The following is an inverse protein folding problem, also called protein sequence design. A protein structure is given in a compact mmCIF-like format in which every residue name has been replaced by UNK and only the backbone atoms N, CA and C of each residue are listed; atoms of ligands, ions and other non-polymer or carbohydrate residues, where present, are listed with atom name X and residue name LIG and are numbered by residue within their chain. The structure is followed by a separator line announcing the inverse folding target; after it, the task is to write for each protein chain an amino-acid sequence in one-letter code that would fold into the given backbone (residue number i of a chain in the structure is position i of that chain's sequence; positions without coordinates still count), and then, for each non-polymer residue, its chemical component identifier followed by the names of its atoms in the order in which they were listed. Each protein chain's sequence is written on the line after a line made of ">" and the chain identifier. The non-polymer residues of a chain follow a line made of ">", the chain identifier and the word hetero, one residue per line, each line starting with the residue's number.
data_IF_211976372979
#
_entry.id   IF_211976372979
#
_cell.length_a   1.000
_cell.length_b   1.000
_cell.length_c   1.000
_cell.angle_alpha   90.00
_cell.angle_beta   90.00
_cell.angle_gamma   90.00
#
_symmetry.space_group_name_H-M   'P 1'
#
loop_
_entity.id
_entity.type
_entity.pdbx_description
1 polymer ?
#
# COMPACT_ATOMS: atom_id res chain seq x y z
N UNK A 1 18.05 -46.19 11.81
CA UNK A 1 17.36 -45.27 12.87
C UNK A 1 17.86 -43.94 12.77
N UNK A 2 17.06 -42.76 12.37
CA UNK A 2 17.53 -41.56 12.56
C UNK A 2 18.19 -41.46 13.83
N UNK A 3 18.98 -40.70 14.12
CA UNK A 3 19.27 -40.46 15.45
C UNK A 3 17.91 -39.18 15.71
N UNK A 4 17.13 -39.34 17.57
CA UNK A 4 16.34 -38.65 17.33
C UNK A 4 17.05 -37.34 18.07
N UNK A 5 16.69 -35.73 17.07
CA UNK A 5 16.77 -34.62 17.50
C UNK A 5 17.02 -34.57 18.90
N UNK A 6 18.33 -33.35 19.51
CA UNK A 6 18.27 -32.87 20.32
C UNK A 6 17.40 -32.01 20.58
N UNK A 7 17.13 -31.35 21.92
CA UNK A 7 15.85 -30.21 22.54
C UNK A 7 16.27 -29.01 21.88
N UNK A 8 17.74 -28.55 21.78
CA UNK A 8 18.26 -27.26 20.87
C UNK A 8 17.86 -27.65 19.51
N UNK A 9 18.64 -28.77 18.56
CA UNK A 9 17.91 -28.30 17.35
C UNK A 9 16.47 -28.54 16.59
N UNK A 10 15.91 -29.22 17.83
CA UNK A 10 14.55 -28.71 17.13
C UNK A 10 14.11 -27.43 17.68
N UNK A 11 14.47 -26.66 18.93
CA UNK A 11 14.16 -25.65 19.47
C UNK A 11 14.82 -24.64 18.46
N UNK A 12 16.27 -24.17 17.81
CA UNK A 12 16.72 -23.78 16.40
C UNK A 12 15.50 -24.50 14.57
N UNK A 13 15.51 -24.98 14.78
CA UNK A 13 14.03 -25.69 13.76
C UNK A 13 12.77 -24.81 13.64
N UNK A 14 12.45 -25.00 14.89
CA UNK A 14 11.25 -24.07 15.35
C UNK A 14 11.20 -22.64 14.95
N UNK A 15 12.32 -21.52 15.51
CA UNK A 15 12.76 -20.89 15.74
C UNK A 15 13.22 -20.53 13.74
N UNK A 16 13.70 -21.21 13.35
CA UNK A 16 13.81 -20.76 11.81
C UNK A 16 12.50 -20.88 11.00
N UNK A 17 11.33 -22.08 11.52
CA UNK A 17 10.39 -22.25 10.89
C UNK A 17 9.41 -20.97 11.37
N UNK A 18 9.42 -20.33 12.43
CA UNK A 18 8.90 -19.06 12.54
C UNK A 18 9.48 -17.89 11.88
N UNK A 19 10.73 -17.64 11.49
CA UNK A 19 11.59 -16.51 11.11
C UNK A 19 11.34 -16.87 9.59
N UNK A 20 10.91 -17.69 9.33
CA UNK A 20 9.96 -18.17 7.60
C UNK A 20 9.35 -18.04 7.49
N UNK A 21 8.23 -17.94 8.75
CA UNK A 21 6.81 -17.33 8.58
C UNK A 21 6.39 -15.99 8.87
N UNK A 22 7.41 -15.58 9.28
CA UNK A 22 7.03 -14.32 9.80
C UNK A 22 8.00 -13.28 8.24
N UNK A 23 9.19 -13.97 7.62
CA UNK A 23 9.23 -13.63 6.33
C UNK A 23 8.44 -13.46 5.17
N UNK A 24 7.52 -14.75 5.15
CA UNK A 24 6.65 -15.01 4.56
C UNK A 24 5.46 -14.05 4.72
N UNK A 25 5.15 -13.04 5.49
CA UNK A 25 3.87 -12.34 5.84
C UNK A 25 4.05 -11.31 5.00
N UNK A 26 2.98 -10.93 4.36
CA UNK A 26 2.36 -10.05 3.67
C UNK A 26 2.87 -8.67 3.68
N UNK A 27 3.29 -7.84 3.24
CA UNK A 27 3.75 -6.25 3.48
C UNK A 27 2.91 -5.52 2.87
N UNK A 28 2.74 -4.56 3.71
CA UNK A 28 1.57 -3.39 3.04
C UNK A 28 2.37 -2.63 2.10
N UNK A 29 1.60 -2.32 0.96
CA UNK A 29 1.86 -1.54 -0.03
C UNK A 29 2.34 -0.06 0.81
N UNK A 30 2.16 0.36 1.92
CA UNK A 30 2.43 1.47 2.15
C UNK A 30 4.42 1.34 2.65
N UNK A 31 4.60 0.23 3.62
CA UNK A 31 5.89 -0.24 3.94
C UNK A 31 6.36 -0.54 2.56
N UNK A 32 6.43 -0.82 1.55
CA UNK A 32 7.27 -1.28 0.59
C UNK A 32 8.00 -0.11 0.00
N UNK A 33 9.26 -0.47 -0.37
CA UNK A 33 10.36 0.93 -0.56
C UNK A 33 9.64 1.64 -1.88
N UNK A 34 9.45 0.56 -2.70
CA UNK A 34 8.77 1.37 -4.32
C UNK A 34 7.05 2.26 -3.97
N UNK A 35 6.91 2.26 -2.72
CA UNK A 35 5.66 3.06 -2.37
C UNK A 35 6.14 3.76 -1.34
N UNK A 36 7.08 3.76 -0.33
CA UNK A 36 7.80 5.05 0.03
C UNK A 36 7.46 6.35 0.15
N UNK A 37 7.18 7.35 0.87
CA UNK A 37 6.90 8.63 0.74
C UNK A 37 8.64 9.11 0.62
N UNK A 38 8.80 10.16 -0.45
CA UNK A 38 10.16 10.93 -0.73
C UNK A 38 9.43 12.00 -0.99
N UNK A 39 10.30 13.17 -0.36
CA UNK A 39 10.17 14.41 -0.48
C UNK A 39 11.07 15.00 -1.86
N UNK A 40 10.71 16.09 -1.90
CA UNK A 40 11.62 16.07 -3.64
C UNK A 40 12.53 17.57 -3.25
N UNK A 41 13.70 17.20 -3.47
CA UNK A 41 15.25 17.84 -3.23
C UNK A 41 14.89 19.38 -3.97
N UNK A 42 14.33 19.45 -5.18
CA UNK A 42 14.17 20.64 -5.68
C UNK A 42 12.90 21.46 -5.28
N UNK A 43 11.88 21.16 -5.23
CA UNK A 43 10.84 21.42 -5.49
C UNK A 43 9.92 21.58 -3.77
N UNK A 44 10.56 20.40 -3.02
CA UNK A 44 10.02 19.88 -1.57
C UNK A 44 8.90 19.52 -1.61
N UNK A 45 7.84 19.19 -2.79
CA UNK A 45 6.85 18.28 -2.91
C UNK A 45 6.92 16.81 -2.32
N UNK A 46 5.59 16.32 -1.56
CA UNK A 46 5.80 15.04 -1.21
C UNK A 46 5.49 14.42 -2.21
N UNK A 47 5.59 12.95 -2.41
CA UNK A 47 4.98 12.05 -3.45
C UNK A 47 5.81 11.10 -2.67
N UNK A 48 5.27 9.90 -3.77
CA UNK A 48 5.86 8.48 -3.54
C UNK A 48 7.20 8.09 -4.11
N UNK A 49 8.26 7.07 -3.59
CA UNK A 49 9.31 7.12 -4.30
C UNK A 49 9.34 6.37 -5.71
N UNK A 50 9.65 7.49 -6.64
CA UNK A 50 9.99 7.37 -7.99
C UNK A 50 11.06 7.90 -8.65
N UNK A 51 11.77 7.26 -9.83
CA UNK A 51 12.88 8.05 -10.48
C UNK A 51 12.63 9.57 -10.80
N UNK A 52 11.78 10.10 -11.07
CA UNK A 52 11.66 11.54 -11.01
C UNK A 52 10.29 12.39 -10.69
N UNK A 53 10.55 13.77 -9.97
CA UNK A 53 9.82 14.13 -9.61
C UNK A 53 8.56 14.58 -10.02
N UNK A 54 7.12 13.66 -10.42
CA UNK A 54 6.37 14.10 -11.09
C UNK A 54 5.62 15.45 -11.06
N UNK A 55 6.08 16.44 -10.12
CA UNK A 55 5.58 18.00 -10.04
C UNK A 55 7.28 18.82 -11.01
N UNK A 56 8.03 18.47 -10.85
CA UNK A 56 9.38 19.28 -11.36
C UNK A 56 10.32 18.59 -12.58
N UNK A 57 10.13 17.45 -12.23
CA UNK A 57 10.82 15.97 -13.28
C UNK A 57 11.95 16.23 -12.93
N UNK A 58 12.42 16.70 -11.58
CA UNK A 58 14.10 16.31 -11.04
C UNK A 58 14.14 14.93 -10.60
N UNK A 59 15.49 14.42 -10.84
CA UNK A 59 16.07 13.57 -10.61
C UNK A 59 16.38 13.36 -9.05
N UNK A 60 15.99 12.87 -7.64
CA UNK A 60 16.52 12.69 -6.22
C UNK A 60 17.99 12.42 -6.23
N UNK A 61 18.54 13.13 -5.53
CA UNK A 61 19.97 13.10 -4.90
C UNK A 61 20.20 12.07 -4.42
N UNK A 62 19.40 11.33 -3.40
CA UNK A 62 19.53 10.31 -2.58
C UNK A 62 18.76 9.12 -3.21
N UNK A 63 18.34 8.77 -4.14
CA UNK A 63 17.16 7.64 -4.87
C UNK A 63 17.24 6.58 -3.59
N UNK A 64 15.99 6.00 -3.25
CA UNK A 64 16.02 5.03 -2.65
C UNK A 64 15.58 3.40 -3.65
N UNK A 65 16.37 2.07 -3.34
CA UNK A 65 15.82 1.25 -4.08
C UNK A 65 14.57 0.38 -3.52
N UNK A 66 13.51 0.55 -5.02
CA UNK A 66 12.76 0.08 -4.85
C UNK A 66 12.45 -1.05 -4.61
N UNK A 67 13.29 -2.06 -4.29
CA UNK A 67 13.61 -3.82 -3.87
C UNK A 67 13.85 -3.65 -2.68
N UNK A 68 15.09 -2.85 -2.12
CA UNK A 68 15.81 -3.48 -0.91
C UNK A 68 15.99 -2.19 0.16
N UNK A 69 15.15 -1.29 -0.38
CA UNK A 69 15.41 -0.18 0.42
C UNK A 69 16.53 0.80 0.62
N UNK A 70 17.66 0.57 0.31
CA UNK A 70 18.81 0.88 0.41
C UNK A 70 19.35 2.11 -0.54
N UNK A 71 19.46 3.37 0.59
CA UNK A 71 20.16 4.33 -0.08
C UNK A 71 21.72 4.71 -0.57
N UNK A 72 22.44 3.70 0.27
CA UNK A 72 23.73 3.90 0.03
C UNK A 72 24.41 2.13 0.10
N UNK A 73 25.04 1.76 -1.11
CA UNK A 73 25.51 0.41 -1.59
C UNK A 73 26.58 0.31 -0.96
N UNK A 74 27.25 -0.70 -0.27
CA UNK A 74 28.76 -1.02 -0.28
C UNK A 74 28.70 -2.34 -0.95
N UNK A 75 30.04 -2.82 -1.58
CA UNK A 75 29.99 -4.13 -1.73
C UNK A 75 30.06 -4.85 -0.63
N UNK A 76 29.39 -5.54 0.24
CA UNK A 76 29.99 -6.22 1.52
C UNK A 76 30.33 -7.55 0.47
N UNK A 77 29.06 -8.34 -0.24
CA UNK A 77 28.31 -9.61 -0.54
C UNK A 77 28.96 -9.51 -1.93
N UNK A 78 29.28 -8.80 -2.81
CA UNK A 78 29.84 -8.81 -4.28
C UNK A 78 28.76 -8.82 -5.25
N UNK A 79 27.11 -9.12 -4.88
CA UNK A 79 25.74 -9.00 -5.77
C UNK A 79 25.63 -8.16 -6.71
N UNK A 80 26.54 -6.95 -6.75
CA UNK A 80 26.53 -5.84 -7.43
C UNK A 80 27.15 -6.01 -9.00
N UNK A 81 25.92 -5.63 -10.14
CA UNK A 81 26.90 -5.80 -11.56
C UNK A 81 27.73 -4.74 -11.72
N UNK A 82 27.25 -3.77 -10.93
CA UNK A 82 28.41 -2.81 -11.10
C UNK A 82 29.74 -3.04 -9.65
N UNK A 83 30.60 -2.93 -10.11
CA UNK A 83 31.46 -2.88 -9.41
C UNK A 83 31.94 -2.02 -8.42
N UNK A 84 31.93 -1.52 -7.13
CA UNK A 84 32.26 -0.44 -6.12
C UNK A 84 33.26 -1.24 -4.90
N UNK A 85 34.22 -1.61 -5.33
CA UNK A 85 35.31 -2.00 -3.90
C UNK A 85 35.86 -0.87 -3.05
N UNK A 86 35.89 -0.74 -1.70
CA UNK A 86 36.08 -0.37 -1.27
C UNK A 86 35.14 1.16 -1.07
N UNK A 87 34.22 1.62 -1.76
CA UNK A 87 33.73 2.45 -1.83
C UNK A 87 32.29 2.81 -1.80
N UNK A 88 31.44 3.09 -0.87
CA UNK A 88 29.93 3.44 -0.96
C UNK A 88 29.43 4.07 -2.30
N UNK A 89 28.72 3.10 -3.09
CA UNK A 89 27.86 3.87 -4.07
C UNK A 89 27.05 4.73 -3.19
N UNK A 90 26.22 5.69 -3.78
CA UNK A 90 25.17 6.33 -3.82
C UNK A 90 24.57 7.38 -4.63
N UNK A 91 23.32 8.21 -4.84
CA UNK A 91 23.31 8.67 -6.25
C UNK A 91 22.49 8.01 -7.37
N UNK A 92 23.14 8.09 -8.14
CA UNK A 92 23.12 7.97 -9.54
C UNK A 92 24.21 6.32 -9.61
N UNK A 93 25.46 6.36 -9.12
CA UNK A 93 25.84 5.58 -9.17
C UNK A 93 25.28 4.53 -8.58
N UNK A 94 24.21 4.15 -7.60
CA UNK A 94 23.65 3.16 -7.56
C UNK A 94 22.92 2.50 -8.16
N UNK A 95 22.64 3.32 -9.39
CA UNK A 95 21.02 3.17 -10.32
C UNK A 95 21.39 2.23 -10.94
N UNK A 96 20.18 1.46 -10.95
CA UNK A 96 20.60 0.18 -12.57
C UNK A 96 19.38 -0.02 -13.36
N UNK A 97 18.53 0.01 -13.04
CA UNK A 97 16.87 0.06 -13.61
C UNK A 97 16.31 1.07 -13.46
N UNK A 98 15.37 1.68 -14.02
CA UNK A 98 13.70 2.00 -13.52
C UNK A 98 12.78 0.97 -14.31
N UNK A 99 11.74 0.39 -13.03
CA UNK A 99 10.47 -0.42 -13.24
C UNK A 99 9.56 0.17 -14.24
N UNK A 100 8.76 -0.90 -14.71
CA UNK A 100 8.09 -0.35 -15.56
C UNK A 100 6.91 -0.11 -14.60
N UNK A 101 6.59 -1.23 -13.88
CA UNK A 101 5.47 -0.70 -12.93
C UNK A 101 4.81 0.12 -12.00
N UNK A 102 6.22 0.18 -11.17
CA UNK A 102 5.97 1.64 -10.75
C UNK A 102 6.65 2.75 -10.74
N UNK A 103 7.57 3.11 -11.98
CA UNK A 103 8.09 4.28 -11.95
C UNK A 103 9.44 4.41 -10.83
N UNK A 104 9.74 3.61 -10.17
CA UNK A 104 10.79 3.44 -8.93
C UNK A 104 12.33 3.40 -9.53
N UNK A 105 12.90 4.03 -8.83
CA UNK A 105 14.70 3.41 -9.28
C UNK A 105 14.75 1.66 -8.65
N UNK A 106 15.74 1.06 -9.09
CA UNK A 106 15.93 0.10 -8.69
C UNK A 106 17.70 -0.50 -8.85
N UNK A 107 18.06 -0.80 -8.13
CA UNK A 107 19.84 -0.88 -7.61
C UNK A 107 20.55 -1.93 -8.38
N UNK A 108 21.63 -1.52 -8.99
CA UNK A 108 22.45 -2.66 -9.87
C UNK A 108 22.08 -3.74 -9.04
N UNK A 109 22.06 -4.46 -7.77
CA UNK A 109 22.22 -5.42 -7.62
C UNK A 109 21.30 -6.66 -7.73
N UNK A 110 22.17 -7.72 -8.47
CA UNK A 110 21.88 -8.83 -9.19
C UNK A 110 20.08 -8.99 -8.61
N UNK A 111 19.94 -9.75 -7.40
CA UNK A 111 19.16 -9.85 -6.74
C UNK A 111 17.76 -8.92 -6.78
N UNK A 112 17.96 -7.69 -7.03
CA UNK A 112 16.90 -6.79 -7.47
C UNK A 112 16.61 -6.39 -8.88
N UNK A 113 17.49 -6.33 -9.71
CA UNK A 113 17.52 -6.42 -10.96
C UNK A 113 16.69 -7.41 -11.50
N UNK A 114 17.13 -8.72 -10.86
CA UNK A 114 16.19 -9.97 -11.67
C UNK A 114 14.85 -10.01 -10.97
N UNK A 115 14.49 -10.07 -9.59
CA UNK A 115 13.27 -10.00 -8.91
C UNK A 115 12.30 -9.17 -9.28
N UNK A 116 13.00 -7.65 -9.05
CA UNK A 116 11.46 -6.42 -8.83
C UNK A 116 10.38 -6.26 -9.94
N UNK A 117 10.67 -6.88 -11.02
CA UNK A 117 9.66 -6.71 -12.38
C UNK A 117 8.59 -7.54 -11.77
N UNK A 118 9.22 -8.99 -11.85
CA UNK A 118 8.67 -10.12 -11.31
C UNK A 118 7.31 -10.02 -9.89
N UNK A 119 7.82 -9.29 -8.97
CA UNK A 119 7.20 -9.00 -7.32
C UNK A 119 6.96 -8.03 -7.50
N UNK A 120 6.86 -6.90 -7.94
CA UNK A 120 6.14 -5.38 -8.24
C UNK A 120 4.70 -5.32 -7.93
N UNK A 121 4.57 -4.60 -6.42
CA UNK A 121 3.24 -4.95 -5.96
C UNK A 121 2.52 -4.44 -6.95
N UNK A 122 2.84 -3.61 -7.71
CA UNK A 122 2.29 -2.27 -8.89
C UNK A 122 2.05 -2.44 -9.76
N UNK A 123 2.65 -3.75 -10.29
CA UNK A 123 2.36 -4.72 -11.35
C UNK A 123 0.68 -4.40 -12.21
N UNK A 124 -0.44 -5.04 -11.24
CA UNK A 124 -1.58 -4.51 -11.77
C UNK A 124 -2.34 -3.63 -10.87
N UNK A 125 -1.35 -1.97 -10.91
CA UNK A 125 -2.09 -1.14 -10.37
C UNK A 125 -2.80 -0.43 -11.04
N UNK A 126 -4.25 -1.05 -11.31
CA UNK A 126 -5.08 0.47 -11.78
C UNK A 126 -6.02 0.55 -10.61
N UNK A 127 -6.08 2.11 -11.15
CA UNK A 127 -7.49 2.56 -9.95
C UNK A 127 -8.46 1.61 -10.28
N UNK A 128 -9.93 1.56 -9.59
CA UNK A 128 -10.72 0.86 -9.50
C UNK A 128 -11.99 1.63 -10.33
N UNK A 129 -12.10 3.21 -9.33
CA UNK A 129 -13.14 4.05 -9.85
C UNK A 129 -12.53 4.57 -11.36
N UNK A 130 -11.10 5.54 -11.83
CA UNK A 130 -11.18 6.19 -12.46
C UNK A 130 -10.60 4.98 -13.54
N UNK A 131 -10.45 3.84 -13.71
CA UNK A 131 -9.47 2.98 -14.33
C UNK A 131 -8.24 3.44 -14.83
N UNK A 132 -7.49 4.57 -14.27
CA UNK A 132 -6.30 4.59 -14.80
C UNK A 132 -4.91 4.34 -13.81
N UNK A 133 -4.16 4.30 -14.39
CA UNK A 133 -2.80 3.30 -14.35
C UNK A 133 -1.38 4.36 -13.21
N UNK A 134 -0.82 4.03 -12.17
CA UNK A 134 0.89 4.34 -12.10
C UNK A 134 1.01 6.22 -12.82
N UNK A 135 1.16 5.88 -14.09
CA UNK A 135 1.90 6.61 -14.55
C UNK A 135 0.82 7.84 -14.72
N UNK A 136 -0.15 7.79 -15.28
CA UNK A 136 -1.32 9.00 -15.13
C UNK A 136 -1.51 9.70 -13.84
N UNK A 137 -1.68 9.03 -12.81
CA UNK A 137 -1.58 9.39 -11.49
C UNK A 137 -0.01 10.30 -10.76
N UNK A 138 0.33 10.52 -11.08
CA UNK A 138 1.92 10.57 -10.98
C UNK A 138 2.51 9.61 -9.78
N UNK A 139 2.18 8.47 -9.72
CA UNK A 139 2.67 7.39 -8.53
C UNK A 139 1.73 6.85 -7.58
N UNK A 140 0.93 7.89 -7.24
CA UNK A 140 0.19 8.18 -5.71
C UNK A 140 -1.10 7.22 -6.33
N UNK A 141 -0.65 5.67 -5.55
CA UNK A 141 -1.44 4.93 -5.59
C UNK A 141 -1.89 3.68 -4.14
N UNK A 142 -2.91 3.69 -3.32
CA UNK A 142 -3.16 2.84 -2.13
C UNK A 142 -4.10 1.95 -2.55
N UNK A 143 -4.13 1.35 -1.30
CA UNK A 143 -4.92 0.15 -1.72
C UNK A 143 -5.81 0.13 -0.65
N UNK A 144 -7.16 -0.12 -0.84
CA UNK A 144 -8.15 -0.17 0.34
C UNK A 144 -7.94 -1.38 1.33
N UNK A 145 -8.36 -1.40 2.44
CA UNK A 145 -8.04 -1.99 3.25
C UNK A 145 -9.45 -2.81 3.32
N UNK A 146 -10.37 -3.03 3.18
CA UNK A 146 -11.23 -3.65 2.94
C UNK A 146 -11.78 -4.29 1.47
N UNK A 147 -11.56 -4.11 0.31
CA UNK A 147 -11.53 -4.88 -0.59
C UNK A 147 -10.31 -5.25 -1.32
N UNK A 148 -9.06 -4.93 -1.03
CA UNK A 148 -7.70 -4.36 -1.89
C UNK A 148 -7.86 -4.25 -3.01
N UNK A 149 -8.85 -3.04 -3.52
CA UNK A 149 -8.47 -2.99 -4.55
C UNK A 149 -7.94 -1.82 -4.52
N UNK A 150 -7.08 -1.39 -6.00
CA UNK A 150 -5.95 -0.46 -5.85
C UNK A 150 -6.80 1.02 -6.12
N UNK A 151 -6.16 2.31 -5.44
CA UNK A 151 -7.71 3.45 -5.34
C UNK A 151 -6.00 4.24 -6.02
N UNK A 152 -6.28 5.47 -6.55
CA UNK A 152 -5.53 6.82 -6.57
C UNK A 152 -5.84 7.75 -5.18
N UNK A 153 -4.93 8.82 -5.35
CA UNK A 153 -5.17 9.51 -3.89
C UNK A 153 -6.28 10.26 -3.60
N UNK A 154 -6.88 10.67 -5.01
CA UNK A 154 -8.14 11.50 -5.13
C UNK A 154 -9.39 10.41 -4.49
N UNK A 155 -9.27 8.94 -5.26
CA UNK A 155 -10.42 8.02 -5.09
C UNK A 155 -10.26 7.45 -3.73
N UNK A 156 -9.51 7.62 -2.96
CA UNK A 156 -9.12 6.75 -2.22
C UNK A 156 -10.01 6.76 -0.83
N UNK A 157 -10.35 8.26 -0.38
CA UNK A 157 -11.23 8.43 0.49
C UNK A 157 -12.58 8.05 0.48
N UNK A 158 -12.93 8.52 -0.60
CA UNK A 158 -14.58 8.16 -1.14
C UNK A 158 -14.82 6.62 -1.44
N UNK A 159 -13.92 5.89 -1.80
CA UNK A 159 -13.82 4.75 -1.82
C UNK A 159 -14.08 3.87 -0.64
N UNK A 160 -12.83 4.24 0.10
CA UNK A 160 -12.93 3.87 1.53
C UNK A 160 -14.54 3.94 2.15
N UNK A 161 -14.91 5.14 2.42
CA UNK A 161 -16.17 5.42 2.80
C UNK A 161 -17.07 4.62 2.55
N UNK A 162 -16.91 4.73 1.28
CA UNK A 162 -18.42 3.58 0.85
C UNK A 162 -18.39 1.94 0.47
N UNK A 163 -16.73 1.48 0.92
CA UNK A 163 -16.37 0.22 0.04
C UNK A 163 -17.09 -1.18 1.36
N UNK A 164 -17.59 -0.72 2.33
CA UNK A 164 -18.10 -1.66 3.34
C UNK A 164 -19.83 -1.58 2.90
N UNK A 165 -20.10 -0.72 1.90
CA UNK A 165 -20.99 -0.69 2.15
C UNK A 165 -21.65 -1.55 0.85
N UNK A 166 -22.76 -2.76 0.54
CA UNK A 166 -23.01 -3.29 -0.07
C UNK A 166 -23.93 -2.89 -1.38
N UNK A 167 -23.97 -2.41 -2.34
CA UNK A 167 -25.29 -2.44 -3.07
C UNK A 167 -26.67 -2.85 -3.04
N UNK A 168 -26.67 -4.20 -2.73
CA UNK A 168 -27.55 -4.92 -3.13
C UNK A 168 -28.23 -4.97 -2.00
N UNK A 169 -29.31 -4.17 -1.76
CA UNK A 169 -30.36 -4.33 -0.94
C UNK A 169 -31.11 -5.89 -0.74
N UNK A 170 -31.19 -6.31 -1.25
CA UNK A 170 -31.85 -7.61 -1.57
C UNK A 170 -30.79 -9.07 -0.35
N UNK A 171 -29.35 -8.86 -0.38
CA UNK A 171 -28.63 -9.49 0.06
C UNK A 171 -29.10 -11.58 0.06
N UNK A 172 -29.52 -11.58 -1.10
CA UNK A 172 -29.73 -12.48 -1.49
C UNK A 172 -28.26 -13.28 -2.56
N UNK A 173 -28.04 -14.64 -2.12
CA UNK A 173 -26.86 -15.73 -2.71
C UNK A 173 -26.78 -15.50 -4.35
N UNK A 174 -26.17 -14.83 -5.09
CA UNK A 174 -26.00 -15.15 -6.64
C UNK A 174 -26.23 -16.28 -7.33
N UNK A 175 -26.01 -17.00 -6.74
CA UNK A 175 -26.28 -18.82 -7.11
C UNK A 175 -27.92 -19.32 -6.84
N UNK A 176 -28.32 -18.78 -5.70
CA UNK A 176 -29.59 -19.64 -5.44
C UNK A 176 -30.45 -18.69 -4.77
N UNK A 177 -30.48 -17.51 -4.39
CA UNK A 177 -31.72 -16.22 -4.11
C UNK A 177 -31.83 -16.58 -3.21
N UNK A 178 -31.27 -17.51 -2.05
CA UNK A 178 -31.63 -17.63 -0.55
C UNK A 178 -30.83 -16.14 0.21
N UNK A 179 -31.12 -15.85 1.22
CA UNK A 179 -30.40 -14.97 1.82
C UNK A 179 -28.95 -15.17 1.96
N UNK A 180 -27.82 -14.67 1.38
CA UNK A 180 -26.34 -14.51 1.87
C UNK A 180 -25.98 -14.58 3.25
N UNK A 181 -24.96 -14.81 3.75
CA UNK A 181 -24.42 -15.46 4.98
C UNK A 181 -23.09 -15.18 4.52
N UNK A 182 -22.42 -14.47 3.81
CA UNK A 182 -20.85 -14.36 3.35
C UNK A 182 -21.28 -13.39 2.59
N UNK A 183 -20.42 -11.88 3.01
CA UNK A 183 -20.30 -11.38 1.59
C UNK A 183 -18.78 -10.81 0.82
N UNK A 184 -18.89 -10.65 0.07
CA UNK A 184 -17.47 -10.03 -0.83
C UNK A 184 -16.94 -8.85 -0.74
N UNK A 185 -16.34 -8.18 -0.52
CA UNK A 185 -16.56 -6.77 -0.49
C UNK A 185 -15.27 -6.50 -1.94
N UNK A 186 -14.96 -6.66 -2.40
CA UNK A 186 -14.41 -7.16 -3.29
C UNK A 186 -15.12 -7.31 -4.90
N UNK A 187 -16.10 -8.39 -4.54
CA UNK A 187 -17.11 -8.38 -5.86
C UNK A 187 -18.42 -8.05 -5.81
N UNK A 188 -18.69 -7.17 -4.32
CA UNK A 188 -19.55 -6.50 -3.73
C UNK A 188 -21.27 -7.31 -4.16
N UNK A 189 -20.97 -9.15 -3.89
CA UNK A 189 -22.02 -10.27 -4.50
C UNK A 189 -21.97 -11.19 -2.49
N UNK A 190 -23.39 -11.54 -2.37
CA UNK A 190 -23.88 -12.48 -0.76
C UNK A 190 -23.71 -13.47 -1.84
N UNK A 191 -23.11 -14.60 -0.93
CA UNK A 191 -23.14 -16.12 -0.72
C UNK A 191 -23.71 -16.95 0.11
N UNK A 192 -25.05 -17.80 0.04
CA UNK A 192 -24.94 -18.86 1.18
C UNK A 192 -24.15 -19.38 1.65
N UNK A 193 -24.17 -20.42 2.32
CA UNK A 193 -23.36 -21.37 3.28
C UNK A 193 -22.55 -22.51 2.08
N UNK A 194 -23.62 -22.67 1.57
CA UNK A 194 -23.12 -23.83 0.06
C UNK A 194 -22.80 -23.38 -0.78
N UNK A 195 -22.79 -22.19 -1.29
CA UNK A 195 -22.52 -21.38 -2.11
C UNK A 195 -21.12 -20.82 -2.34
N UNK A 196 -20.51 -20.18 -0.91
CA UNK A 196 -19.55 -20.00 -0.72
C UNK A 196 -18.39 -20.92 -0.62
N UNK A 197 -18.87 -22.06 -0.06
CA UNK A 197 -17.97 -23.16 0.03
C UNK A 197 -17.89 -24.17 -1.11
N UNK A 198 -16.58 -24.35 -1.53
CA UNK A 198 -16.38 -25.42 -3.03
C UNK A 198 -16.73 -26.99 -2.39
N UNK A 199 -17.36 -27.77 -2.96
CA UNK A 199 -17.80 -28.94 -2.86
C UNK A 199 -16.31 -29.52 -2.92
N UNK A 200 -15.60 -30.40 -1.59
CA UNK A 200 -14.85 -31.49 -1.72
C UNK A 200 -13.28 -30.43 -1.02
N UNK A 201 -13.45 -29.33 -0.87
CA UNK A 201 -12.57 -28.77 -0.03
C UNK A 201 -12.11 -28.61 1.00
N UNK A 202 -11.35 -28.77 1.84
CA UNK A 202 -11.21 -29.01 3.46
C UNK A 202 -10.92 -27.32 4.08
N UNK A 203 -11.68 -26.56 4.61
CA UNK A 203 -11.60 -25.30 4.81
C UNK A 203 -11.06 -25.76 6.65
N UNK A 204 -9.56 -24.39 6.91
CA UNK A 204 -9.28 -24.83 8.03
C UNK A 204 -10.33 -23.60 8.36
N UNK A 205 -10.66 -24.18 10.48
CA UNK A 205 -11.72 -23.38 11.67
C UNK A 205 -10.86 -22.04 12.12
N UNK A 206 -10.99 -21.19 11.54
CA UNK A 206 -11.15 -20.25 12.11
C UNK A 206 -9.96 -18.97 10.62
N UNK A 207 -10.21 -19.71 9.73
CA UNK A 207 -9.75 -18.68 8.27
C UNK A 207 -11.22 -18.22 7.92
N UNK A 208 -10.76 -16.90 6.90
CA UNK A 208 -12.23 -16.50 6.16
C UNK A 208 -12.42 -17.30 4.70
N UNK A 209 -13.54 -17.91 4.76
CA UNK A 209 -13.62 -18.57 3.22
C UNK A 209 -13.47 -17.52 2.42
N UNK A 210 -12.63 -17.93 1.42
CA UNK A 210 -12.17 -16.89 -0.22
C UNK A 210 -13.59 -17.45 -0.88
N UNK A 211 -13.56 -16.37 -1.38
CA UNK A 211 -14.79 -15.73 -2.50
C UNK A 211 -14.75 -16.91 -3.92
N UNK A 212 -15.69 -17.34 -4.14
CA UNK A 212 -15.75 -18.38 -5.21
C UNK A 212 -15.22 -17.53 -6.77
N UNK A 213 -15.42 -15.88 -6.62
CA UNK A 213 -15.16 -15.57 -7.93
C UNK A 213 -14.01 -14.57 -8.15
N UNK A 214 -13.21 -13.90 -6.63
CA UNK A 214 -12.36 -13.66 -6.59
C UNK A 214 -11.33 -14.10 -5.54
N UNK A 215 -11.66 -15.02 -5.39
CA UNK A 215 -10.34 -16.36 -4.19
C UNK A 215 -10.20 -14.79 -2.72
N UNK A 216 -11.12 -13.82 -2.92
CA UNK A 216 -10.52 -12.71 -1.64
C UNK A 216 -11.19 -13.07 -0.73
N UNK A 217 -10.85 -12.73 0.70
CA UNK A 217 -11.65 -13.28 1.93
C UNK A 217 -13.30 -12.85 2.02
N UNK A 218 -14.00 -13.39 2.21
CA UNK A 218 -15.69 -12.92 2.42
C UNK A 218 -15.73 -13.00 3.98
N UNK A 219 -15.94 -11.78 4.18
CA UNK A 219 -16.78 -11.40 6.01
C UNK A 219 -18.06 -11.75 6.24
N UNK A 220 -18.53 -11.81 7.21
CA UNK A 220 -20.21 -12.42 7.80
C UNK A 220 -20.61 -11.33 7.03
N UNK A 221 -21.82 -11.16 6.53
CA UNK A 221 -22.63 -10.30 6.19
C UNK A 221 -23.58 -9.57 7.22
N UNK A 222 -23.46 -10.06 8.31
CA UNK A 222 -24.33 -9.35 9.80
C UNK A 222 -23.45 -8.69 10.54
N UNK A 223 -22.03 -9.17 10.47
CA UNK A 223 -20.67 -8.17 10.97
C UNK A 223 -20.02 -7.03 9.93
N UNK A 224 -20.54 -6.80 8.89
CA UNK A 224 -20.76 -5.56 8.10
C UNK A 224 -21.99 -4.43 8.59
N UNK A 225 -21.27 -3.69 9.67
CA UNK A 225 -22.22 -2.57 10.35
C UNK A 225 -23.25 -1.82 8.95
N UNK A 226 -24.05 -2.60 8.68
CA UNK A 226 -24.86 -1.66 7.39
C UNK A 226 -25.46 -0.89 8.18
N UNK A 227 -25.34 0.26 8.18
CA UNK A 227 -26.36 1.52 9.04
C UNK A 227 -27.60 1.20 7.00
N UNK A 228 -28.87 1.27 7.43
CA UNK A 228 -29.96 1.30 6.56
C UNK A 228 -30.60 2.57 6.74
N UNK A 229 -29.52 3.69 7.89
CA UNK A 229 -30.31 5.40 7.31
C UNK A 229 -28.95 5.66 6.50
N UNK A 230 -28.86 5.77 5.33
CA UNK A 230 -27.88 6.83 4.68
C UNK A 230 -27.88 8.16 4.80
N UNK A 231 -27.10 8.54 5.52
CA UNK A 231 -26.58 9.20 6.28
C UNK A 231 -25.69 10.48 5.09
N UNK A 232 -26.16 11.32 3.61
CA UNK A 232 -25.86 11.64 2.94
C UNK A 232 -25.55 13.34 3.37
N UNK A 233 -24.18 13.21 3.90
CA UNK A 233 -23.66 14.20 4.38
C UNK A 233 -23.06 14.84 3.31
N UNK A 234 -24.02 15.80 2.60
CA UNK A 234 -23.67 16.72 1.91
C UNK A 234 -24.33 18.53 2.70
N UNK A 235 -22.92 18.87 2.11
CA UNK A 235 -23.75 20.58 2.68
C UNK A 235 -24.92 21.03 2.49
N UNK A 236 -26.24 20.75 3.46
CA UNK A 236 -27.17 20.94 3.18
C UNK A 236 -27.16 22.70 3.11
N UNK A 237 -27.41 22.95 1.80
CA UNK A 237 -28.00 24.48 1.65
C UNK A 237 -29.32 24.42 2.37
N UNK A 238 -29.34 25.18 3.40
CA UNK A 238 -30.65 25.22 4.42
C UNK A 238 -31.48 26.05 3.12
N UNK A 239 -32.70 25.86 2.55
CA UNK A 239 -33.49 25.82 1.65
C UNK A 239 -35.05 25.52 1.58
N UNK A 240 -36.19 26.20 2.13
CA UNK A 240 -37.22 25.63 2.31
C UNK A 240 -37.91 24.44 2.17
N UNK A 241 -38.92 23.77 2.91
CA UNK A 241 -40.05 24.81 3.07
C UNK A 241 -41.27 24.08 3.73
N UNK A 242 -42.08 24.96 4.86
CA UNK A 242 -43.36 24.60 5.43
C UNK A 242 -44.16 25.66 5.97
N UNK A 243 -44.84 26.36 4.77
CA UNK A 243 -46.31 26.32 5.04
C UNK A 243 -46.83 27.01 6.44
N UNK A 244 -47.60 28.35 6.47
CA UNK A 244 -48.58 28.77 7.17
C UNK A 244 -48.67 30.12 6.22
N UNK A 245 -50.16 29.83 6.48
CA UNK A 245 -51.14 31.02 5.62
C UNK A 245 -50.79 32.03 6.15
N UNK A 246 -51.40 33.17 5.11
CA UNK A 246 -52.02 34.53 5.54
C UNK A 246 -51.82 35.51 4.72
N UNK A 247 -52.42 36.58 3.46
CA UNK A 247 -52.98 37.55 3.33
C UNK A 247 -51.89 38.73 3.23
N UNK A 248 -52.37 39.27 1.66
CA UNK A 248 -52.68 40.89 2.06
C UNK A 248 -51.57 41.64 1.29
N UNK A 249 -51.52 41.49 0.09
CA UNK A 249 -51.14 43.11 -0.58
C UNK A 249 -49.65 43.76 -0.95
N UNK A 250 -49.57 43.96 -2.00
CA UNK A 250 -48.88 45.60 -2.63
C UNK A 250 -47.44 45.64 -2.49
N UNK A 251 -46.54 46.00 -3.38
CA UNK A 251 -46.49 47.29 -4.61
C UNK A 251 -45.70 47.65 -4.77
N UNK A 252 -45.06 48.06 -6.09
CA UNK A 252 -44.02 48.46 -6.74
C UNK A 252 -42.78 47.95 -6.32
N UNK A 253 -41.41 48.13 -7.58
CA UNK A 253 -41.33 48.71 -8.42
C UNK A 253 -39.64 49.28 -8.80
N UNK A 254 -39.22 49.12 -9.77
CA UNK A 254 -38.41 50.18 -10.05
C UNK A 254 -36.82 50.22 -9.86
N UNK A 255 -35.71 50.30 -10.28
CA UNK A 255 -34.81 50.95 -10.58
C UNK A 255 -33.45 51.39 -9.29
N UNK A 256 -32.52 51.06 -9.59
CA UNK A 256 -31.51 51.48 -10.51
C UNK A 256 -30.14 51.79 -10.28
N UNK A 257 -28.92 51.56 -10.49
CA UNK A 257 -27.54 52.22 -10.82
C UNK A 257 -27.33 53.02 -9.39
N UNK A 258 -25.86 52.96 -9.59
CA UNK A 258 -24.56 54.30 -9.32
C UNK A 258 -24.09 53.80 -7.77
N UNK A 259 -23.10 53.05 -7.40
CA UNK A 259 -21.34 54.13 -7.96
C UNK A 259 -20.82 55.32 -6.85
N UNK A 260 -19.28 54.75 -6.36
CA UNK A 260 -19.06 55.29 -5.30
C UNK A 260 -19.04 55.83 -3.89
N UNK A 261 -17.87 55.51 -3.09
CA UNK A 261 -16.97 56.41 -2.86
C UNK A 261 -16.65 56.42 -0.84
N UNK A 262 -15.63 55.90 -0.54
CA UNK A 262 -14.85 57.25 0.27
C UNK A 262 -15.45 57.07 2.05
N UNK A 263 -14.21 56.06 2.63
CA UNK A 263 -13.29 57.40 3.77
C UNK A 263 -13.83 56.95 5.27
N UNK A 264 -12.92 56.23 5.67
CA UNK A 264 -12.95 56.85 7.04
C UNK A 264 -13.76 56.27 8.56
N UNK A 265 -12.39 55.73 9.22
CA UNK A 265 -12.88 55.78 10.66
C UNK A 265 -13.01 54.50 12.11
N UNK A 266 -12.53 54.58 12.99
CA UNK A 266 -13.10 53.87 13.88
C UNK A 266 -13.52 52.30 14.15
N UNK A 267 -11.80 51.89 14.61
CA UNK A 267 -11.29 50.46 14.94
C UNK A 267 -10.84 50.43 16.34
N UNK A 268 -11.93 49.76 16.77
CA UNK A 268 -12.41 49.70 18.57
C UNK A 268 -11.19 48.42 19.07
N UNK A 269 -10.53 48.78 20.48
CA UNK A 269 -8.94 47.74 20.63
C UNK A 269 -9.41 46.92 21.76
N UNK A 270 -10.00 45.65 21.23
CA UNK A 270 -9.72 44.73 22.57
C UNK A 270 -7.91 43.90 22.32
N UNK A 271 -7.74 44.03 23.41
CA UNK A 271 -6.28 43.73 24.11
C UNK A 271 -6.64 41.69 24.13
N UNK A 272 -5.68 41.28 23.86
CA UNK A 272 -5.19 40.09 24.74
C UNK A 272 -3.65 40.21 24.80
N UNK A 273 -3.41 39.77 26.22
CA UNK A 273 -2.26 39.09 26.78
C UNK A 273 -1.73 38.19 26.38
N UNK A 274 -0.89 37.80 25.79
CA UNK A 274 0.29 36.53 25.84
C UNK A 274 0.79 36.16 26.68
N UNK A 275 0.50 35.47 27.54
CA UNK A 275 1.68 34.89 28.69
C UNK A 275 2.47 33.90 28.21
N UNK A 276 3.78 34.13 28.35
CA UNK A 276 4.77 33.66 27.88
C UNK A 276 4.96 32.23 28.79
N UNK A 277 5.29 31.24 28.25
CA UNK A 277 5.55 29.74 29.12
C UNK A 277 6.49 28.85 27.94
N UNK A 278 7.70 28.92 28.47
CA UNK A 278 8.77 28.37 28.13
C UNK A 278 8.49 26.75 28.83
N UNK A 279 8.73 25.44 28.42
CA UNK A 279 8.91 24.33 28.69
C UNK A 279 9.75 23.77 27.37
N UNK A 280 10.69 23.96 27.81
CA UNK A 280 12.51 22.90 27.84
C UNK A 280 11.73 21.44 28.42
N UNK A 281 11.96 20.37 27.43
CA UNK A 281 11.69 19.07 27.62
C UNK A 281 13.17 18.31 27.06
N UNK A 282 14.50 17.74 27.96
CA UNK A 282 15.10 17.30 27.08
C UNK A 282 15.25 15.65 27.28
N UNK A 283 15.28 15.17 26.46
CA UNK A 283 15.04 13.91 25.82
C UNK A 283 16.26 13.07 25.85
N UNK A 284 16.54 12.47 26.99
CA UNK A 284 17.54 11.53 26.97
C UNK A 284 18.09 10.75 26.22
N UNK A 285 18.82 10.05 25.63
CA UNK A 285 19.21 8.96 24.18
C UNK A 285 19.99 7.75 24.89
N UNK A 286 19.27 6.77 25.29
CA UNK A 286 19.91 5.48 26.08
C UNK A 286 19.81 4.57 24.60
N UNK A 287 21.26 4.63 24.07
CA UNK A 287 21.67 4.03 22.87
C UNK A 287 21.98 2.03 23.34
N UNK A 288 21.44 1.35 23.58
CA UNK A 288 21.74 -0.17 23.92
C UNK A 288 22.71 -0.24 22.06
N UNK A 289 23.76 -0.33 22.25
CA UNK A 289 24.85 -1.61 21.56
C UNK A 289 24.55 -2.88 22.22
N UNK A 290 24.01 -3.55 21.41
CA UNK A 290 24.06 -4.82 21.28
C UNK A 290 25.07 -5.35 20.29
N UNK A 291 26.38 -5.90 19.94
CA UNK A 291 27.36 -6.56 19.22
C UNK A 291 26.93 -8.07 19.40
N UNK A 292 26.47 -8.74 18.77
CA UNK A 292 26.44 -10.41 18.51
C UNK A 292 27.59 -10.38 17.57
N UNK A 293 28.72 -10.86 17.93
CA UNK A 293 29.84 -11.27 16.69
C UNK A 293 29.46 -12.94 16.75
N UNK A 294 28.49 -13.52 15.75
CA UNK A 294 28.52 -15.01 14.98
C UNK A 294 29.50 -15.26 13.96
N UNK A 295 30.90 -15.82 15.03
CA UNK A 295 31.70 -16.76 13.92
C UNK A 295 30.76 -17.93 13.28
N UNK A 296 30.66 -18.05 12.12
CA UNK A 296 30.40 -18.80 11.28
C UNK A 296 31.25 -19.88 10.90
N UNK A 297 32.17 -20.89 11.48
CA UNK A 297 32.49 -22.07 11.00
C UNK A 297 32.18 -22.58 9.72
N UNK A 298 32.72 -22.55 8.55
CA UNK A 298 32.40 -23.51 7.10
C UNK A 298 32.79 -25.23 7.07
N UNK A 299 31.79 -25.90 7.25
CA UNK A 299 32.39 -27.34 6.97
C UNK A 299 32.57 -27.07 5.31
N UNK A 300 33.68 -27.65 5.03
CA UNK A 300 33.86 -27.83 3.25
C UNK A 300 33.37 -29.29 3.10
N UNK A 301 32.10 -29.19 2.45
CA UNK A 301 31.43 -30.57 1.95
C UNK A 301 32.35 -31.16 0.27
N UNK A 302 33.28 -32.07 0.30
CA UNK A 302 33.85 -32.44 -0.87
C UNK A 302 32.56 -33.00 -1.66
N UNK A 303 32.85 -32.86 -2.95
CA UNK A 303 32.02 -33.63 -3.95
C UNK A 303 32.62 -34.51 -4.57
N UNK A 304 32.57 -35.68 -4.30
CA UNK A 304 33.10 -36.90 -5.03
C UNK A 304 32.84 -36.57 -6.63
N UNK A 305 33.37 -36.70 -7.40
CA UNK A 305 33.52 -36.97 -9.30
C UNK A 305 33.38 -38.31 -9.52
N UNK A 306 31.80 -38.56 -10.23
CA UNK A 306 31.59 -39.76 -11.08
C UNK A 306 32.14 -39.09 -12.31
N UNK A 307 33.16 -40.23 -13.24
CA UNK A 307 32.83 -40.08 -14.45
C UNK A 307 31.93 -40.22 -15.43
N UNK A 308 31.83 -39.67 -16.58
CA UNK A 308 31.36 -39.19 -17.71
C UNK A 308 31.50 -40.62 -18.74
N UNK A 309 30.26 -41.22 -19.02
CA UNK A 309 30.55 -41.92 -20.32
C UNK A 309 30.30 -41.14 -21.70
N UNK A 310 31.36 -41.94 -22.45
CA UNK A 310 30.53 -41.10 -23.94
C UNK A 310 29.97 -41.69 -24.62
N UNK A 311 28.89 -41.11 -25.32
CA UNK A 311 28.27 -41.49 -26.16
C UNK A 311 28.77 -41.46 -27.56
N UNK A 312 28.99 -41.86 -28.50
CA UNK A 312 29.39 -42.48 -29.61
C UNK A 312 28.51 -42.40 -30.38
N UNK A 313 28.04 -41.15 -31.04
CA UNK A 313 26.92 -41.28 -32.65
C UNK A 313 27.89 -41.64 -33.76
N UNK A 314 28.18 -42.34 -34.00
CA UNK A 314 28.13 -42.69 -35.36
C UNK A 314 27.44 -42.88 -36.83
N UNK A 315 27.12 -42.20 -37.09
CA UNK A 315 26.13 -41.92 -39.01
C UNK A 315 27.23 -42.25 -40.14
N UNK A 316 27.23 -43.20 -40.93
CA UNK A 316 27.36 -42.94 -42.27
C UNK A 316 27.65 -44.16 -42.71
N UNK A 317 26.37 -44.27 -43.98
CA UNK A 317 26.55 -45.62 -45.18
C UNK A 317 26.29 -46.94 -44.66
#
# INVERSE_FOLDING_TARGET
>A
MPKKKTGQRKKAEKQKLRLKEIRSREVPLADLPCNAPMECDKCEKKQKSRAFCYFCQSIQRLPICAQCGKIKCMLKTGDCVVKHPGVYTTGLGMVGAICDFCEAWVCHGRKCLQNHACTCPLQNATCLECERGVWEHGGRIFKCSFCNGFLCEDDQFEHQASCQVLESENYKCQSCNKLGQYSCLRCKTCYCEDHVRRKGFKYDKNKPIPCPKCNYDTSVTKDLSMSTRSHKFGRQQQGGNSDDEEGYGGYYGASGSGYYGGGASGGYSYGNDDDEDESDGDYEDESDEDDDDDEEEEEEETTESEPEKETDKKSTK
#
